data_IF_787586056723
#
_entry.id   IF_787586056723
#
_cell.length_a   1.000
_cell.length_b   1.000
_cell.length_c   1.000
_cell.angle_alpha   90.00
_cell.angle_beta   90.00
_cell.angle_gamma   90.00
#
_symmetry.space_group_name_H-M   'P 1'
#
loop_
_entity.id
_entity.type
_entity.pdbx_description
1 polymer ?
#
# COMPACT_ATOMS: atom_id res chain seq x y z
N UNK A 1 23.56 5.51 -4.79
CA UNK A 1 23.30 4.48 -3.86
C UNK A 1 22.76 3.08 -4.22
N UNK A 2 23.22 2.50 -3.99
CA UNK A 2 22.08 0.59 -4.31
C UNK A 2 21.54 0.33 -3.01
N UNK A 3 19.90 0.36 -3.25
CA UNK A 3 19.88 -0.40 -2.30
C UNK A 3 19.13 -1.88 -2.06
N UNK A 4 18.45 -2.26 -0.73
CA UNK A 4 18.85 -4.09 -0.80
C UNK A 4 17.29 -4.02 -1.97
N UNK A 5 17.44 -5.50 -2.22
CA UNK A 5 16.00 -5.80 -3.18
C UNK A 5 15.20 -6.34 -2.39
N UNK A 6 15.22 -6.35 -1.03
CA UNK A 6 14.20 -6.54 -0.08
C UNK A 6 13.43 -5.23 -0.25
N UNK A 7 14.20 -4.12 -0.06
CA UNK A 7 13.70 -2.48 0.07
C UNK A 7 13.43 -2.20 -0.78
N UNK A 8 13.43 -2.58 -2.14
CA UNK A 8 12.98 -2.16 -3.83
C UNK A 8 11.90 -2.91 -3.65
N UNK A 9 11.55 -4.06 -3.43
CA UNK A 9 10.23 -5.17 -3.52
C UNK A 9 8.95 -4.66 -2.47
N UNK A 10 9.62 -4.18 -1.41
CA UNK A 10 8.81 -3.45 -0.11
C UNK A 10 8.04 -1.90 -0.92
N UNK A 11 9.08 -1.34 -1.58
CA UNK A 11 8.54 -0.14 -2.45
C UNK A 11 8.04 -0.71 -3.01
N UNK A 12 8.06 -1.61 -3.85
CA UNK A 12 7.22 -1.55 -5.34
C UNK A 12 5.63 -2.14 -4.73
N UNK A 13 5.85 -2.83 -3.41
CA UNK A 13 4.51 -2.77 -2.46
C UNK A 13 3.87 -1.69 -2.37
N UNK A 14 4.16 -0.60 -1.93
CA UNK A 14 3.67 0.66 -1.82
C UNK A 14 3.42 1.25 -3.30
N UNK A 15 4.14 1.26 -4.09
CA UNK A 15 3.18 1.68 -5.34
C UNK A 15 2.53 1.09 -5.87
N UNK A 16 2.12 -0.28 -5.82
CA UNK A 16 1.07 -0.83 -6.12
C UNK A 16 -0.40 -0.98 -5.01
N UNK A 17 0.21 -0.58 -3.53
CA UNK A 17 -1.03 0.18 -3.31
C UNK A 17 -1.84 1.54 -3.51
N UNK A 18 -1.27 2.59 -4.36
CA UNK A 18 -0.84 3.55 -4.17
C UNK A 18 -1.56 3.48 -5.60
N UNK A 19 -1.28 2.61 -6.97
CA UNK A 19 -2.24 2.63 -8.62
C UNK A 19 -3.53 1.70 -7.99
N UNK A 20 -3.60 0.64 -7.11
CA UNK A 20 -4.47 0.34 -6.91
C UNK A 20 -5.76 1.86 -5.75
N UNK A 21 -5.16 2.35 -5.13
CA UNK A 21 -6.16 3.49 -4.28
C UNK A 21 -6.23 4.74 -5.93
N UNK A 22 -5.86 4.38 -6.74
CA UNK A 22 -6.33 5.75 -7.97
C UNK A 22 -7.12 5.25 -8.67
N UNK A 23 -7.23 3.70 -9.13
CA UNK A 23 -8.00 3.16 -9.96
C UNK A 23 -9.10 2.51 -8.95
N UNK A 24 -9.08 2.57 -7.49
CA UNK A 24 -10.36 1.78 -7.01
C UNK A 24 -10.09 2.57 -5.98
N UNK A 25 -10.68 4.05 -5.60
CA UNK A 25 -10.39 4.66 -4.23
C UNK A 25 -11.17 4.28 -3.08
N UNK A 26 -12.24 3.43 -2.93
CA UNK A 26 -12.52 2.89 -1.80
C UNK A 26 -11.99 1.57 -1.20
N UNK A 27 -10.50 1.07 -2.64
CA UNK A 27 -9.69 0.23 -1.37
C UNK A 27 -9.48 0.41 -0.02
N UNK A 28 -9.31 -0.97 0.38
CA UNK A 28 -9.19 -1.09 1.98
C UNK A 28 -8.01 -1.84 2.37
N UNK A 29 -6.92 -1.06 2.57
CA UNK A 29 -5.29 -2.40 2.65
C UNK A 29 -5.13 -3.11 4.26
N UNK A 30 -4.86 -4.24 3.88
CA UNK A 30 -4.20 -4.93 5.00
C UNK A 30 -2.70 -4.95 5.38
N UNK A 31 -2.06 -6.14 4.87
CA UNK A 31 -0.53 -5.78 4.89
C UNK A 31 0.13 -5.93 3.47
N UNK A 32 1.34 -5.98 3.55
CA UNK A 32 1.79 -5.86 2.00
C UNK A 32 3.31 -6.13 2.36
N UNK A 33 3.64 -7.31 2.44
CA UNK A 33 5.12 -8.24 2.82
C UNK A 33 5.45 -8.44 1.34
N UNK A 34 6.96 -8.42 1.77
CA UNK A 34 8.42 -8.71 0.41
C UNK A 34 8.16 -10.54 0.96
N UNK A 35 8.09 -10.99 0.09
CA UNK A 35 8.48 -12.72 0.21
C UNK A 35 9.57 -12.85 -0.64
N UNK A 36 10.35 -14.22 -0.62
CA UNK A 36 11.72 -14.74 -1.56
C UNK A 36 11.66 -14.22 -2.84
N UNK A 37 10.88 -14.18 -3.55
CA UNK A 37 10.84 -13.95 -5.13
C UNK A 37 10.09 -12.83 -5.37
N UNK A 38 9.58 -12.00 -4.28
CA UNK A 38 7.95 -10.88 -4.49
C UNK A 38 8.05 -10.13 -3.63
N UNK A 39 6.71 -10.02 -3.67
CA UNK A 39 6.06 -8.97 -2.46
C UNK A 39 4.27 -9.20 -3.25
N UNK A 40 3.37 -9.07 -2.16
CA UNK A 40 1.63 -9.27 -2.30
C UNK A 40 1.26 -7.98 -1.26
N UNK A 41 0.07 -7.89 -1.60
CA UNK A 41 -0.71 -6.86 -0.79
C UNK A 41 -1.94 -7.55 -0.79
N UNK A 42 -2.52 -7.35 0.61
CA UNK A 42 -3.99 -7.76 0.61
C UNK A 42 -4.84 -7.06 0.78
N UNK A 43 -5.67 -6.43 -0.07
CA UNK A 43 -6.67 -5.15 -0.18
C UNK A 43 -8.34 -6.12 -0.59
N UNK A 44 -9.06 -5.11 0.12
CA UNK A 44 -10.33 -5.85 0.32
C UNK A 44 -11.21 -4.37 -0.74
N UNK A 45 -11.63 -4.74 -1.71
CA UNK A 45 -11.92 -4.22 -2.71
C UNK A 45 -13.77 -4.89 -2.86
N UNK A 46 -14.47 -3.57 -3.15
CA UNK A 46 -16.22 -4.14 -3.61
C UNK A 46 -16.17 -4.74 -4.90
N UNK A 47 -15.29 -5.01 -5.89
CA UNK A 47 -15.41 -5.68 -6.53
C UNK A 47 -14.32 -6.20 -6.67
N UNK A 48 -14.14 -8.13 -6.97
CA UNK A 48 -12.59 -8.50 -7.15
C UNK A 48 -12.12 -8.18 -7.90
N UNK A 49 -10.82 -8.50 -8.70
CA UNK A 49 -10.29 -8.11 -9.37
C UNK A 49 -10.15 -9.05 -10.24
N UNK A 50 -10.14 -9.27 -11.27
CA UNK A 50 -10.35 -9.52 -12.51
C UNK A 50 -9.09 -9.31 -13.65
N UNK A 51 -8.78 -10.70 -14.42
CA UNK A 51 -7.52 -11.02 -15.13
C UNK A 51 -7.42 -9.78 -16.14
N UNK A 52 -8.68 -8.90 -16.49
CA UNK A 52 -8.32 -7.92 -17.43
C UNK A 52 -8.11 -6.55 -16.64
N UNK A 53 -7.75 -6.81 -15.15
CA UNK A 53 -8.05 -5.13 -14.21
C UNK A 53 -5.71 -5.67 -14.50
N UNK A 54 -5.45 -6.32 -14.46
CA UNK A 54 -3.75 -6.92 -13.91
C UNK A 54 -2.94 -5.56 -14.62
N UNK A 55 -3.57 -5.79 -16.32
CA UNK A 55 -2.79 -4.42 -16.76
C UNK A 55 -2.82 -3.39 -16.72
N UNK A 56 -4.14 -2.78 -16.26
CA UNK A 56 -4.37 -1.56 -16.04
C UNK A 56 -3.40 -0.77 -14.97
N UNK A 57 -3.77 -2.11 -13.70
CA UNK A 57 -2.81 -1.97 -12.89
C UNK A 57 -1.26 -2.06 -12.84
N UNK A 58 -0.94 -2.45 -13.39
CA UNK A 58 0.62 -2.38 -13.94
C UNK A 58 1.08 -1.12 -14.20
N UNK A 59 0.06 -0.93 -15.78
CA UNK A 59 0.19 0.55 -16.62
C UNK A 59 -0.04 1.83 -15.45
N UNK A 60 -0.46 1.57 -14.36
CA UNK A 60 -0.69 2.93 -13.63
C UNK A 60 0.47 2.93 -12.23
N UNK A 61 1.22 1.44 -11.94
CA UNK A 61 2.53 1.73 -11.49
C UNK A 61 3.39 2.13 -12.04
N UNK A 62 3.72 1.88 -13.66
CA UNK A 62 4.62 2.35 -14.38
C UNK A 62 4.54 3.59 -13.94
N UNK A 63 3.02 4.48 -14.35
CA UNK A 63 2.78 6.17 -14.14
C UNK A 63 3.36 6.42 -13.12
N UNK A 64 3.13 5.67 -11.87
CA UNK A 64 3.82 6.34 -10.74
C UNK A 64 5.05 6.12 -10.52
N UNK A 65 5.89 5.44 -11.30
CA UNK A 65 7.10 5.05 -10.92
C UNK A 65 7.68 6.31 -12.10
N UNK A 66 7.69 6.62 -13.23
CA UNK A 66 7.90 7.83 -13.60
C UNK A 66 7.44 8.99 -13.15
N UNK A 67 6.80 9.34 -12.30
CA UNK A 67 6.32 10.73 -11.73
C UNK A 67 7.79 10.81 -10.27
N UNK A 68 8.85 9.99 -10.50
CA UNK A 68 9.98 10.12 -9.72
C UNK A 68 9.25 10.78 -8.24
N UNK A 69 7.94 10.30 -7.69
CA UNK A 69 7.97 11.13 -6.34
C UNK A 69 8.88 10.57 -5.47
N UNK A 70 8.98 11.62 -4.52
CA UNK A 70 10.14 11.20 -3.02
C UNK A 70 9.13 10.48 -2.38
N UNK A 71 9.74 9.82 -1.67
CA UNK A 71 8.96 8.86 -0.42
C UNK A 71 9.48 9.78 0.84
N UNK A 72 8.81 10.12 1.83
CA UNK A 72 8.80 11.05 2.89
C UNK A 72 8.71 9.97 3.66
N UNK A 73 8.90 9.63 5.25
CA UNK A 73 8.94 9.14 6.00
C UNK A 73 9.04 10.21 7.46
N UNK A 74 7.54 10.25 8.12
CA UNK A 74 7.38 10.60 9.13
C UNK A 74 7.29 9.66 10.23
N UNK A 75 7.22 10.41 11.73
CA UNK A 75 7.24 9.72 12.78
C UNK A 75 5.97 9.96 13.68
N UNK A 76 4.98 9.44 13.67
CA UNK A 76 3.88 9.72 14.57
C UNK A 76 3.48 8.60 15.90
N UNK A 77 2.72 9.97 16.36
CA UNK A 77 2.27 9.03 17.66
C UNK A 77 0.92 8.06 17.38
N UNK A 78 0.96 6.88 17.49
CA UNK A 78 0.16 5.73 17.57
C UNK A 78 -1.60 5.89 17.78
N UNK A 79 -1.67 6.99 18.29
CA UNK A 79 -3.00 7.60 18.39
C UNK A 79 -3.57 8.68 17.22
N UNK A 80 -2.37 9.47 17.17
CA UNK A 80 -2.35 9.95 15.74
C UNK A 80 -2.84 9.69 14.45
N UNK A 81 -2.16 8.08 14.07
CA UNK A 81 -1.85 7.21 13.34
C UNK A 81 -2.93 6.31 12.99
N UNK A 82 -4.19 6.05 14.15
CA UNK A 82 -4.93 5.24 14.43
C UNK A 82 -6.03 6.83 13.80
N UNK A 83 -5.95 7.54 14.18
CA UNK A 83 -6.99 9.27 13.89
C UNK A 83 -6.96 9.21 12.32
N UNK A 84 -6.18 9.22 11.77
CA UNK A 84 -5.41 9.58 10.35
C UNK A 84 -6.09 7.95 9.27
N UNK A 85 -6.03 6.82 9.76
CA UNK A 85 -6.13 5.92 9.07
C UNK A 85 -7.89 5.40 9.57
N UNK A 86 -8.61 6.42 10.26
CA UNK A 86 -10.22 6.34 10.62
C UNK A 86 -10.49 7.22 9.77
N UNK A 87 -9.96 8.74 9.39
CA UNK A 87 -10.44 9.16 8.52
C UNK A 87 -10.17 9.01 6.69
N UNK A 88 -9.48 8.30 6.59
CA UNK A 88 -9.05 7.67 5.34
C UNK A 88 -9.97 6.63 5.19
N UNK A 89 -10.96 5.90 5.94
CA UNK A 89 -11.68 4.83 6.11
C UNK A 89 -10.40 3.12 5.39
N UNK A 90 -9.51 3.23 6.62
CA UNK A 90 -8.99 2.55 6.39
C UNK A 90 -8.43 1.64 7.92
N UNK A 91 -10.17 0.62 7.98
CA UNK A 91 -10.05 -0.49 9.53
C UNK A 91 -9.12 -1.08 9.61
N UNK A 92 -8.69 -1.57 8.62
CA UNK A 92 -7.58 -2.76 8.82
C UNK A 92 -6.34 -2.47 9.47
N UNK A 93 -5.74 -1.44 8.86
CA UNK A 93 -4.71 -0.31 9.64
C UNK A 93 -5.05 0.34 10.93
N UNK A 94 -5.65 0.90 11.72
CA UNK A 94 -6.85 0.99 12.53
C UNK A 94 -6.37 -0.16 13.89
N UNK A 95 -6.92 -1.59 12.96
CA UNK A 95 -7.21 -2.83 13.90
C UNK A 95 -5.47 -3.09 14.19
N UNK A 96 -4.94 -3.03 13.12
CA UNK A 96 -3.21 -3.27 13.02
C UNK A 96 -2.61 -2.26 14.65
N UNK A 97 -2.86 -1.09 14.48
CA UNK A 97 -2.59 0.02 15.40
C UNK A 97 -3.04 -0.06 16.82
N UNK A 98 -3.78 -0.57 16.66
CA UNK A 98 -5.03 -1.24 17.74
C UNK A 98 -3.61 -2.26 18.67
N UNK A 99 -3.93 -3.20 18.21
CA UNK A 99 -2.96 -4.36 18.58
C UNK A 99 -1.79 -4.06 19.34
N UNK A 100 -0.89 -3.19 18.43
CA UNK A 100 0.42 -2.66 18.97
C UNK A 100 0.31 -2.03 20.14
N UNK A 101 -0.96 -1.28 20.62
CA UNK A 101 -1.00 -0.86 21.90
C UNK A 101 -1.22 -1.77 23.05
N UNK A 102 -1.24 -3.36 22.89
CA UNK A 102 -1.15 -4.09 23.84
C UNK A 102 -0.11 -4.36 24.46
#
# INVERSE_FOLDING_TARGET
MTYPLETIRHSYAHVLAAAIQRLFPDARFGVGPVIENGFYYDILLPKAIGGEDLPKIEQEMKRIIKQNLKFEKEETGIDEAIAFFQKTNQPFKVELLKDLKT
#
